data_IF_232949633566
#
_entry.id   IF_232949633566
#
_cell.length_a   1.000
_cell.length_b   1.000
_cell.length_c   1.000
_cell.angle_alpha   90.00
_cell.angle_beta   90.00
_cell.angle_gamma   90.00
#
_symmetry.space_group_name_H-M   'P 1'
#
loop_
_entity.id
_entity.type
_entity.pdbx_description
1 polymer ?
#
# COMPACT_ATOMS: atom_id res chain seq x y z
N UNK A 1 26.32 -20.75 12.90
CA UNK A 1 25.43 -20.44 12.40
C UNK A 1 24.39 -21.19 12.31
N UNK A 2 23.25 -20.96 13.02
CA UNK A 2 22.04 -21.20 12.93
C UNK A 2 21.70 -21.33 11.03
N UNK A 3 21.44 -22.64 10.72
CA UNK A 3 21.32 -22.64 9.18
C UNK A 3 19.44 -22.31 8.71
N UNK A 4 19.59 -21.16 8.81
CA UNK A 4 18.18 -21.34 8.53
C UNK A 4 17.75 -20.88 7.46
N UNK A 5 16.30 -21.70 7.43
CA UNK A 5 15.53 -21.82 5.87
C UNK A 5 15.60 -20.47 5.21
N UNK A 6 15.80 -20.73 4.02
CA UNK A 6 15.88 -19.36 2.70
C UNK A 6 13.72 -19.03 2.87
N UNK A 7 13.16 -20.05 2.95
CA UNK A 7 11.72 -20.11 3.06
C UNK A 7 11.00 -19.38 3.73
N UNK A 8 11.77 -19.73 5.36
CA UNK A 8 11.04 -19.25 6.51
C UNK A 8 11.63 -18.14 6.36
N UNK A 9 12.76 -17.49 6.11
CA UNK A 9 13.54 -16.06 6.07
C UNK A 9 12.11 -15.29 5.23
N UNK A 10 11.86 -15.51 3.52
CA UNK A 10 11.02 -14.79 3.15
C UNK A 10 9.97 -14.71 3.43
N UNK A 11 9.01 -16.34 4.15
CA UNK A 11 7.90 -15.64 4.73
C UNK A 11 7.51 -14.96 5.71
N UNK A 12 8.55 -14.50 6.79
CA UNK A 12 8.79 -13.79 7.67
C UNK A 12 8.61 -12.82 7.71
N UNK A 13 9.56 -12.46 6.42
CA UNK A 13 10.57 -11.06 7.04
C UNK A 13 9.59 -10.38 5.34
N UNK A 14 8.62 -11.00 4.85
CA UNK A 14 8.59 -10.20 3.17
C UNK A 14 6.65 -10.54 3.33
N UNK A 15 6.15 -11.98 2.83
CA UNK A 15 5.69 -12.53 2.50
C UNK A 15 3.98 -11.62 3.50
N UNK A 16 4.69 -12.10 5.02
CA UNK A 16 3.77 -12.12 6.29
C UNK A 16 3.62 -10.61 6.88
N UNK A 17 4.23 -9.63 6.62
CA UNK A 17 4.23 -8.08 6.59
C UNK A 17 3.68 -7.38 5.48
N UNK A 18 3.78 -8.16 4.10
CA UNK A 18 3.17 -7.45 3.17
C UNK A 18 1.75 -8.13 3.06
N UNK A 19 1.10 -9.18 3.86
CA UNK A 19 -0.20 -9.65 4.06
C UNK A 19 -0.96 -8.62 4.98
N UNK A 20 -0.39 -8.55 6.26
CA UNK A 20 -0.43 -7.25 7.01
C UNK A 20 -1.13 -6.29 6.41
N UNK A 21 0.41 -5.84 5.91
CA UNK A 21 0.03 -4.56 5.70
C UNK A 21 -1.21 -4.43 4.37
N UNK A 22 -1.27 -5.01 3.92
CA UNK A 22 -2.74 -5.36 2.85
C UNK A 22 -3.90 -5.40 3.61
N UNK A 23 -4.13 -6.45 4.74
CA UNK A 23 -5.20 -6.22 5.71
C UNK A 23 -5.39 -5.02 6.16
N UNK A 24 -4.36 -4.73 6.44
CA UNK A 24 -4.27 -2.64 7.30
C UNK A 24 -5.14 -2.02 6.38
N UNK A 25 -4.92 -1.88 5.25
CA UNK A 25 -5.01 -0.88 4.05
C UNK A 25 -6.43 -1.52 3.88
N UNK A 26 -7.45 -2.39 4.27
CA UNK A 26 -8.88 -2.91 3.91
C UNK A 26 -9.84 -2.12 5.29
N UNK A 27 -8.94 -1.47 6.16
CA UNK A 27 -9.50 -0.83 7.14
C UNK A 27 -9.78 0.76 6.73
N UNK A 28 -11.04 0.91 7.09
CA UNK A 28 -11.97 2.28 6.72
C UNK A 28 -11.51 3.45 7.10
N UNK A 29 -9.87 3.64 7.43
CA UNK A 29 -8.96 4.46 8.08
C UNK A 29 -8.96 5.70 7.32
N UNK A 30 -9.12 6.82 7.86
CA UNK A 30 -8.30 8.00 7.00
C UNK A 30 -6.87 8.38 7.95
N UNK A 31 -6.44 8.07 6.49
CA UNK A 31 -4.81 8.18 6.24
C UNK A 31 -3.87 9.29 5.89
N UNK A 32 -3.12 9.79 6.70
CA UNK A 32 -2.13 10.86 5.39
C UNK A 32 -0.73 10.21 5.57
N UNK A 33 -0.03 9.74 4.57
CA UNK A 33 1.23 9.36 4.37
C UNK A 33 2.31 9.70 5.17
N UNK A 34 2.52 11.17 5.70
CA UNK A 34 3.43 11.52 6.39
C UNK A 34 3.67 10.98 7.90
N UNK A 35 2.19 10.57 8.14
CA UNK A 35 1.43 10.26 9.85
C UNK A 35 1.14 9.03 10.06
N UNK A 36 0.94 8.09 8.59
CA UNK A 36 0.65 7.00 8.54
C UNK A 36 1.35 5.86 8.90
N UNK A 37 1.11 5.04 10.40
CA UNK A 37 1.83 3.71 10.22
C UNK A 37 2.14 3.05 9.01
N UNK A 38 0.79 2.95 7.83
CA UNK A 38 0.98 1.72 6.79
C UNK A 38 2.14 2.52 5.77
N UNK A 39 2.31 3.47 5.87
CA UNK A 39 3.25 4.30 4.85
C UNK A 39 4.68 3.93 5.35
N UNK A 40 4.68 3.78 6.64
CA UNK A 40 6.30 3.63 7.25
C UNK A 40 6.49 2.08 7.18
N UNK A 41 5.23 1.21 7.36
CA UNK A 41 5.71 -0.07 7.18
C UNK A 41 5.75 -0.34 5.76
N UNK A 42 5.15 0.07 4.50
CA UNK A 42 5.57 -0.23 3.24
C UNK A 42 6.67 0.22 2.89
N UNK A 43 7.57 1.35 3.91
CA UNK A 43 8.88 1.89 3.31
C UNK A 43 10.11 0.95 4.02
N UNK A 44 9.88 -0.09 5.68
CA UNK A 44 9.84 -0.98 6.52
C UNK A 44 9.91 -2.41 5.50
N UNK A 45 8.81 -2.86 4.74
CA UNK A 45 8.20 -3.26 4.33
C UNK A 45 9.49 -3.71 2.79
N UNK A 46 9.46 -2.82 2.30
CA UNK A 46 10.67 -2.48 1.20
C UNK A 46 12.31 -2.26 1.18
N UNK A 47 12.47 -1.96 2.78
CA UNK A 47 13.99 -2.19 3.23
C UNK A 47 14.09 -3.86 3.70
N UNK A 48 13.02 -4.27 4.07
CA UNK A 48 13.27 -5.86 4.73
C UNK A 48 13.92 -6.64 3.30
N UNK A 49 12.36 -6.50 2.43
CA UNK A 49 12.69 -7.45 0.90
C UNK A 49 13.92 -6.93 0.44
N UNK A 50 14.72 -5.65 0.36
CA UNK A 50 16.15 -5.55 -0.60
C UNK A 50 17.14 -6.26 0.54
N UNK A 51 16.87 -6.18 1.74
CA UNK A 51 18.08 -6.43 3.10
C UNK A 51 17.61 -8.03 2.19
N UNK A 52 16.64 -9.04 2.21
CA UNK A 52 16.49 -10.10 2.20
C UNK A 52 17.42 -10.50 0.78
N UNK A 53 17.59 -9.87 -0.20
CA UNK A 53 18.20 -10.19 -1.42
C UNK A 53 20.30 -10.14 -1.10
N UNK A 54 20.17 -8.75 -0.23
CA UNK A 54 21.56 -8.57 0.20
C UNK A 54 22.01 -9.92 1.10
N UNK A 55 21.23 -10.41 2.08
CA UNK A 55 21.50 -11.46 2.44
C UNK A 55 21.98 -12.56 1.84
N UNK A 56 20.90 -13.16 0.87
CA UNK A 56 21.04 -14.19 0.42
C UNK A 56 22.05 -13.94 -1.25
N UNK A 57 23.18 -12.57 -0.92
CA UNK A 57 24.48 -12.24 -1.34
C UNK A 57 23.61 -12.26 -3.39
N UNK A 58 22.48 -12.14 -3.80
CA UNK A 58 21.96 -11.82 -5.09
C UNK A 58 22.56 -10.49 -5.71
N UNK A 59 23.19 -10.33 -6.60
CA UNK A 59 23.43 -9.39 -7.23
C UNK A 59 21.93 -8.02 -8.04
N UNK A 60 22.67 -7.19 -7.16
CA UNK A 60 21.57 -5.69 -7.21
C UNK A 60 21.21 -5.47 -8.72
N UNK A 61 22.12 -5.32 -9.29
CA UNK A 61 22.13 -4.61 -10.85
C UNK A 61 21.59 -5.67 -11.60
N UNK A 62 21.51 -7.16 -11.29
CA UNK A 62 21.00 -8.50 -12.41
C UNK A 62 19.67 -8.20 -12.14
N UNK A 63 19.18 -8.36 -10.63
CA UNK A 63 17.69 -7.98 -10.18
C UNK A 63 17.06 -6.71 -10.79
N UNK A 64 17.59 -5.76 -10.82
CA UNK A 64 17.66 -4.18 -11.16
C UNK A 64 17.11 -4.24 -12.87
N UNK A 65 17.82 -5.36 -13.46
CA UNK A 65 17.88 -5.64 -15.06
C UNK A 65 16.45 -6.28 -15.23
N UNK A 66 16.22 -6.77 -14.26
CA UNK A 66 15.33 -8.62 -14.39
C UNK A 66 13.85 -8.20 -13.95
N UNK A 67 13.86 -6.73 -13.58
CA UNK A 67 12.32 -6.13 -12.79
C UNK A 67 12.31 -4.49 -12.53
N UNK A 68 11.51 -3.85 -13.66
CA UNK A 68 11.13 -2.56 -13.42
C UNK A 68 10.24 -2.23 -11.56
N UNK A 69 10.14 -3.33 -11.34
CA UNK A 69 9.33 -3.63 -9.63
C UNK A 69 10.75 -3.33 -8.67
N UNK A 70 11.37 -4.37 -8.76
CA UNK A 70 12.62 -3.98 -8.19
C UNK A 70 13.23 -2.79 -7.87
N UNK A 71 13.12 -2.14 -9.37
CA UNK A 71 13.99 -0.92 -9.32
C UNK A 71 13.31 0.11 -8.27
N UNK A 72 11.99 0.02 -8.78
CA UNK A 72 11.18 0.93 -7.90
C UNK A 72 11.23 0.80 -6.03
N UNK A 73 10.96 -0.27 -5.71
CA UNK A 73 11.07 -0.67 -4.67
C UNK A 73 12.42 -0.72 -3.81
N UNK A 74 13.66 -0.60 -4.83
CA UNK A 74 14.99 -0.34 -3.83
C UNK A 74 14.74 1.37 -4.03
N UNK A 75 14.10 1.87 -4.81
CA UNK A 75 14.29 3.34 -4.61
C UNK A 75 13.50 4.17 -3.46
N UNK A 76 12.54 3.00 -3.51
CA UNK A 76 11.67 2.92 -1.83
C UNK A 76 12.44 2.98 -0.82
N UNK A 77 12.94 1.90 -0.85
CA UNK A 77 14.04 1.28 0.46
C UNK A 77 14.59 2.62 0.71
N UNK A 78 15.55 3.07 -0.49
CA UNK A 78 15.99 4.51 -0.04
C UNK A 78 15.67 5.63 0.78
N UNK A 79 14.45 5.55 0.09
CA UNK A 79 14.08 6.95 0.45
C UNK A 79 13.47 6.62 1.98
N UNK A 80 13.64 5.40 2.52
CA UNK A 80 12.68 5.10 3.84
C UNK A 80 14.17 4.76 4.81
N UNK A 81 15.28 4.74 4.11
CA UNK A 81 16.67 4.81 5.13
C UNK A 81 16.86 6.31 5.54
N UNK A 82 16.64 7.16 4.46
CA UNK A 82 17.61 8.42 4.82
C UNK A 82 16.26 9.51 4.94
N UNK A 83 16.35 10.02 6.49
CA UNK A 83 16.22 10.66 7.23
C UNK A 83 16.71 11.96 6.83
N UNK A 84 17.70 12.22 6.28
CA UNK A 84 18.04 13.66 6.34
C UNK A 84 19.01 13.79 4.97
N UNK A 85 19.33 15.22 4.06
CA UNK A 85 19.97 15.74 3.10
C UNK A 85 19.69 15.84 2.15
N UNK A 86 18.60 15.95 1.22
CA UNK A 86 18.35 16.08 -0.33
C UNK A 86 17.23 16.57 -0.53
N UNK A 87 17.12 17.40 -1.62
CA UNK A 87 16.22 18.45 -2.30
C UNK A 87 14.64 17.46 -2.62
N UNK A 88 13.65 17.83 -1.92
CA UNK A 88 12.56 16.90 -1.90
C UNK A 88 11.84 16.83 -2.99
N UNK A 89 12.04 18.21 -4.17
CA UNK A 89 11.78 17.99 -5.96
C UNK A 89 12.47 16.50 -6.66
N UNK A 90 13.12 16.01 -6.01
CA UNK A 90 13.86 14.51 -7.12
C UNK A 90 13.83 13.63 -6.46
N UNK A 91 13.22 13.06 -5.20
CA UNK A 91 12.93 12.15 -4.83
C UNK A 91 11.88 11.14 -4.41
N UNK A 92 11.47 9.36 -4.60
CA UNK A 92 10.70 8.88 -4.55
C UNK A 92 10.08 9.27 -3.43
N UNK A 93 8.54 9.28 -3.36
CA UNK A 93 7.94 9.29 -2.51
C UNK A 93 6.63 8.12 -2.01
N UNK A 94 6.39 8.12 -0.59
CA UNK A 94 4.99 7.06 -0.89
C UNK A 94 4.00 8.06 -0.47
N UNK A 95 3.12 8.18 -1.36
CA UNK A 95 1.41 8.65 -0.60
C UNK A 95 0.47 7.61 -0.31
N UNK A 96 -0.23 8.17 0.37
CA UNK A 96 -1.70 7.25 0.77
C UNK A 96 -3.14 7.98 0.38
N UNK A 97 -3.97 7.16 -0.39
CA UNK A 97 -5.24 7.93 -0.61
C UNK A 97 -6.25 6.38 0.28
N UNK A 98 -7.32 6.98 0.00
CA UNK A 98 -8.95 5.94 0.33
C UNK A 98 -9.32 6.38 -1.22
N UNK A 99 -9.82 4.79 -1.16
CA UNK A 99 -10.13 4.51 -2.75
C UNK A 99 -11.79 4.23 -2.72
N UNK A 100 -13.01 4.75 -3.21
CA UNK A 100 -14.05 4.45 -3.17
C UNK A 100 -14.47 4.27 -4.65
N UNK A 101 -15.66 3.21 -4.58
CA UNK A 101 -16.48 2.98 -5.88
C UNK A 101 -17.80 3.62 -5.78
N UNK A 102 -18.22 4.21 -6.28
CA UNK A 102 -19.74 4.90 -6.65
C UNK A 102 -20.29 4.06 -7.28
N UNK A 103 -21.77 4.01 -6.62
CA UNK A 103 -22.76 3.10 -7.79
C UNK A 103 -23.68 4.15 -8.61
N UNK A 104 -24.28 3.48 -8.79
CA UNK A 104 -25.38 4.94 -10.15
C UNK A 104 -26.57 5.60 -9.28
N UNK A 105 -26.61 5.70 -7.95
CA UNK A 105 -27.43 6.37 -7.03
C UNK A 105 -26.56 7.03 -5.96
N UNK A 106 -25.57 7.51 -6.35
CA UNK A 106 -24.54 8.54 -5.65
C UNK A 106 -24.10 8.05 -4.27
N UNK A 107 -23.89 6.69 -3.73
CA UNK A 107 -23.56 6.01 -2.92
C UNK A 107 -21.95 5.48 -2.94
N UNK A 108 -21.66 5.69 -2.33
CA UNK A 108 -20.29 5.12 -1.88
C UNK A 108 -19.83 3.87 -1.41
N UNK A 109 -18.80 3.08 -1.93
CA UNK A 109 -18.11 1.87 -0.92
C UNK A 109 -16.54 1.97 -0.68
N UNK A 110 -16.43 1.98 0.39
CA UNK A 110 -15.17 1.83 0.41
C UNK A 110 -14.45 0.72 0.13
N UNK A 111 -13.39 0.77 -0.60
CA UNK A 111 -12.58 0.16 -1.25
C UNK A 111 -11.24 -0.39 -0.60
N UNK A 112 -10.17 0.31 -0.64
CA UNK A 112 -9.07 -0.02 -0.01
C UNK A 112 -8.83 1.36 0.65
N UNK A 113 -7.71 1.78 1.35
CA UNK A 113 -6.19 2.57 1.21
C UNK A 113 -5.18 2.07 0.32
N UNK A 114 -4.54 2.61 -0.34
CA UNK A 114 -4.00 2.55 -1.60
C UNK A 114 -2.29 3.28 -1.41
N UNK A 115 -1.44 2.38 -1.29
CA UNK A 115 -0.39 3.59 -0.96
C UNK A 115 0.70 3.16 -2.39
N UNK A 116 0.78 4.52 -2.76
CA UNK A 116 1.38 5.05 -4.05
C UNK A 116 2.79 5.35 -3.82
N UNK A 117 3.69 4.75 -4.70
CA UNK A 117 4.95 4.79 -5.39
C UNK A 117 5.43 6.24 -6.08
N UNK A 118 4.97 7.06 -6.00
CA UNK A 118 5.18 8.59 -6.76
C UNK A 118 6.62 8.66 -6.89
N UNK A 119 7.30 8.34 -8.10
CA UNK A 119 8.94 8.09 -8.91
C UNK A 119 8.48 9.46 -9.72
N UNK A 120 9.69 9.72 -10.01
CA UNK A 120 10.00 11.17 -10.36
C UNK A 120 9.56 10.73 -12.38
N UNK A 121 10.14 9.57 -12.19
CA UNK A 121 9.97 9.13 -14.02
C UNK A 121 9.50 8.20 -14.27
N UNK A 122 8.77 7.43 -13.56
CA UNK A 122 7.60 6.18 -13.83
C UNK A 122 6.25 6.91 -12.94
N UNK A 123 6.37 8.00 -13.13
CA UNK A 123 5.17 8.33 -12.51
C UNK A 123 4.41 7.40 -11.12
N UNK A 124 3.35 7.66 -11.00
CA UNK A 124 2.87 7.00 -10.22
C UNK A 124 2.03 5.56 -9.75
N UNK A 125 2.63 4.73 -8.99
CA UNK A 125 2.91 3.28 -8.66
C UNK A 125 2.19 2.74 -7.70
N UNK A 126 1.57 1.31 -8.31
CA UNK A 126 0.75 0.57 -6.58
C UNK A 126 1.94 -0.17 -5.92
N UNK A 127 2.18 0.35 -4.49
CA UNK A 127 3.05 0.03 -4.08
C UNK A 127 3.02 -1.99 -3.82
N UNK A 128 1.98 -2.53 -3.06
CA UNK A 128 1.56 -3.57 -2.62
C UNK A 128 1.83 -4.53 -4.02
N UNK A 129 1.41 -4.24 -5.43
CA UNK A 129 1.68 -4.76 -6.46
C UNK A 129 3.67 -5.26 -7.03
N UNK A 130 3.83 -3.62 -6.68
CA UNK A 130 5.82 -3.87 -6.86
C UNK A 130 6.57 -4.80 -6.20
N UNK A 131 5.60 -4.43 -4.86
CA UNK A 131 5.99 -5.43 -3.38
C UNK A 131 6.38 -7.09 -3.50
N UNK A 132 4.71 -7.01 -3.90
CA UNK A 132 4.40 -8.62 -4.55
C UNK A 132 5.30 -9.43 -5.75
N UNK A 133 5.78 -8.46 -6.49
CA UNK A 133 6.42 -8.54 -8.21
C UNK A 133 7.78 -8.72 -7.16
N UNK A 134 8.71 -7.99 -6.72
CA UNK A 134 9.68 -7.75 -6.27
C UNK A 134 9.74 -9.10 -5.37
N UNK A 135 9.32 -9.54 -4.21
CA UNK A 135 9.08 -10.65 -3.59
C UNK A 135 9.24 -11.92 -4.40
N UNK A 136 8.24 -12.41 -5.20
CA UNK A 136 8.00 -13.10 -6.15
C UNK A 136 9.61 -13.35 -6.87
N UNK A 137 9.98 -12.02 -7.95
CA UNK A 137 11.34 -12.26 -8.08
C UNK A 137 12.21 -12.59 -7.97
N UNK A 138 12.33 -12.06 -5.97
CA UNK A 138 13.44 -13.30 -5.04
C UNK A 138 13.39 -14.87 -5.06
N UNK A 139 11.85 -15.37 -4.87
CA UNK A 139 11.43 -16.65 -4.63
C UNK A 139 11.86 -17.14 -5.62
N UNK A 140 12.23 -16.74 -7.23
CA UNK A 140 12.22 -17.26 -8.47
C UNK A 140 13.89 -17.46 -8.65
N UNK A 141 14.41 -16.31 -8.35
CA UNK A 141 16.34 -16.08 -8.11
C UNK A 141 17.01 -16.94 -7.38
N UNK A 142 15.82 -17.41 -6.14
CA UNK A 142 16.92 -18.51 -5.08
C UNK A 142 15.75 -19.84 -5.79
N UNK A 143 15.52 -20.17 -6.16
CA UNK A 143 14.98 -21.61 -6.86
C UNK A 143 13.57 -21.78 -5.81
N UNK A 144 13.22 -21.51 -5.14
CA UNK A 144 12.32 -21.70 -3.89
C UNK A 144 10.52 -21.76 -4.61
N UNK A 145 10.07 -23.23 -3.65
CA UNK A 145 9.25 -23.24 -4.36
C UNK A 145 7.95 -23.09 -3.05
N UNK A 146 7.72 -21.67 -3.63
CA UNK A 146 6.73 -20.93 -2.12
C UNK A 146 5.35 -21.11 -3.06
N UNK A 147 4.09 -21.86 -2.80
CA UNK A 147 2.90 -21.56 -3.35
C UNK A 147 2.16 -19.97 -3.23
N UNK A 148 2.44 -19.12 -3.34
CA UNK A 148 2.27 -17.77 -2.42
C UNK A 148 1.71 -16.92 -4.08
N UNK A 149 0.37 -16.60 -3.85
CA UNK A 149 -0.69 -15.92 -5.08
C UNK A 149 -1.06 -14.82 -4.05
N UNK A 150 -0.36 -13.47 -4.21
CA UNK A 150 -1.03 -12.42 -3.74
C UNK A 150 -2.09 -12.02 -4.15
N UNK A 151 -3.21 -11.66 -3.37
CA UNK A 151 -4.37 -10.55 -4.01
C UNK A 151 -4.55 -9.67 -2.82
N UNK A 152 -4.43 -8.40 -3.68
CA UNK A 152 -4.49 -7.30 -3.04
C UNK A 152 -6.35 -7.46 -2.65
N UNK A 153 -6.36 -6.83 -1.31
CA UNK A 153 -7.93 -6.91 -0.99
C UNK A 153 -8.53 -5.41 -1.09
N UNK A 154 -9.98 -5.96 -0.80
CA UNK A 154 -11.03 -4.79 -0.99
C UNK A 154 -11.80 -5.07 0.65
N UNK A 155 -12.14 -3.83 0.99
CA UNK A 155 -13.30 -3.49 2.44
C UNK A 155 -14.59 -4.11 1.92
N UNK A 156 -14.89 -3.98 3.12
CA UNK A 156 -16.22 -4.32 3.28
C UNK A 156 -17.56 -4.15 2.13
N UNK A 157 -18.48 -5.10 1.43
CA UNK A 157 -18.70 -4.54 -0.05
C UNK A 157 -20.12 -4.13 0.34
N UNK A 158 -19.55 -2.67 0.95
CA UNK A 158 -21.40 -2.03 1.54
C UNK A 158 -21.63 -0.38 1.07
N UNK A 159 -22.21 -0.10 0.24
CA UNK A 159 -22.61 1.07 0.01
C UNK A 159 -23.28 2.15 0.72
N UNK A 160 -23.03 3.22 0.86
CA UNK A 160 -23.32 4.23 1.50
C UNK A 160 -23.69 5.46 1.11
N UNK A 161 -24.23 6.74 2.01
CA UNK A 161 -24.81 7.89 1.16
C UNK A 161 -23.48 8.47 1.28
N UNK A 162 -22.65 8.56 2.09
CA UNK A 162 -21.55 9.83 2.13
C UNK A 162 -20.47 8.55 2.06
N UNK A 163 -19.36 9.47 1.58
CA UNK A 163 -17.57 8.77 1.88
C UNK A 163 -17.43 8.73 3.57
N UNK A 164 -17.62 7.62 3.83
CA UNK A 164 -17.18 7.57 5.51
C UNK A 164 -15.66 6.66 5.77
N UNK A 165 -14.67 7.75 6.21
CA UNK A 165 -13.12 7.32 6.97
C UNK A 165 -13.43 7.37 8.47
N UNK A 166 -12.74 6.46 9.09
CA UNK A 166 -12.36 6.55 10.58
C UNK A 166 -11.27 7.73 10.83
N UNK A 167 -11.33 8.81 11.64
CA UNK A 167 -10.43 9.70 11.83
C UNK A 167 -9.12 9.11 12.50
N UNK A 168 -9.07 7.72 13.33
CA UNK A 168 -8.52 7.09 14.32
C UNK A 168 -8.31 7.60 15.40
N UNK A 169 -7.73 6.80 16.52
CA UNK A 169 -8.06 7.11 17.79
C UNK A 169 -7.55 8.58 18.45
N UNK A 170 -6.60 8.96 17.82
CA UNK A 170 -5.78 10.46 18.02
C UNK A 170 -7.37 11.77 18.31
N UNK A 171 -7.89 12.41 18.83
CA UNK A 171 -8.53 13.17 18.39
C UNK A 171 -7.69 14.54 18.39
N UNK A 172 -6.40 14.66 18.32
CA UNK A 172 -6.10 16.09 18.32
C UNK A 172 -5.08 15.85 17.11
N UNK A 173 -5.39 14.44 16.35
CA UNK A 173 -4.50 14.47 15.01
C UNK A 173 -4.98 15.47 13.84
N UNK A 174 -4.44 16.44 13.64
CA UNK A 174 -4.69 17.30 12.32
C UNK A 174 -4.32 16.37 11.05
N UNK A 175 -5.20 16.16 10.62
CA UNK A 175 -5.52 15.78 9.21
C UNK A 175 -4.75 16.50 8.31
N UNK A 176 -3.54 17.13 8.05
CA UNK A 176 -3.66 18.08 6.55
C UNK A 176 -3.92 17.53 5.62
N UNK A 177 -3.76 16.37 4.85
CA UNK A 177 -4.46 16.64 3.70
C UNK A 177 -5.00 14.90 3.42
N UNK A 178 -5.83 15.13 3.38
CA UNK A 178 -6.73 13.59 2.79
C UNK A 178 -7.35 13.38 1.17
N UNK A 179 -6.45 12.26 0.92
CA UNK A 179 -6.52 12.10 -0.74
C UNK A 179 -7.45 11.09 -0.55
N UNK A 180 -8.93 11.71 -1.64
CA UNK A 180 -9.56 10.91 -2.00
C UNK A 180 -9.41 10.46 -3.09
N UNK A 181 -9.98 9.20 -3.63
CA UNK A 181 -10.06 8.95 -5.19
C UNK A 181 -11.25 7.83 -5.29
N UNK A 182 -12.28 8.28 -5.85
CA UNK A 182 -13.41 7.44 -6.66
C UNK A 182 -13.20 6.72 -8.17
N UNK A 183 -14.24 5.72 -8.21
CA UNK A 183 -14.16 4.80 -8.90
C UNK A 183 -15.61 4.34 -9.57
N UNK A 184 -15.38 3.88 -10.39
CA UNK A 184 -17.11 3.17 -11.03
C UNK A 184 -16.57 1.44 -11.60
N UNK A 185 -17.16 0.86 -11.18
CA UNK A 185 -17.19 -0.68 -11.66
C UNK A 185 -17.99 -0.75 -13.39
N UNK A 186 -17.10 -0.94 -13.74
CA UNK A 186 -17.55 -1.28 -15.20
C UNK A 186 -18.49 -3.13 -15.32
N UNK A 187 -19.12 -3.42 -16.68
CA UNK A 187 -19.69 -4.03 -16.41
C UNK A 187 -18.87 -5.76 -16.76
N UNK A 188 -17.44 -5.32 -16.94
CA UNK A 188 -16.63 -6.46 -16.78
C UNK A 188 -15.93 -6.60 -14.98
N UNK A 189 -16.30 -5.76 -14.25
CA UNK A 189 -16.09 -5.60 -13.02
C UNK A 189 -14.94 -5.33 -12.50
N UNK A 190 -14.53 -4.25 -13.61
CA UNK A 190 -13.36 -3.46 -13.76
C UNK A 190 -13.08 -2.55 -12.99
N UNK A 191 -12.24 -1.66 -11.92
CA UNK A 191 -12.75 -0.31 -12.04
C UNK A 191 -11.87 0.93 -12.46
N UNK A 192 -13.01 1.60 -13.49
CA UNK A 192 -12.58 2.87 -13.46
C UNK A 192 -12.64 4.16 -12.94
N UNK A 193 -11.74 5.10 -13.05
CA UNK A 193 -11.61 6.09 -12.20
C UNK A 193 -13.12 6.75 -12.89
N UNK A 194 -13.30 7.48 -12.07
CA UNK A 194 -14.99 8.22 -11.86
C UNK A 194 -14.00 9.72 -11.15
N UNK A 195 -15.10 10.79 -11.54
CA UNK A 195 -15.01 11.87 -10.25
C UNK A 195 -16.48 12.49 -10.15
N UNK A 196 -17.36 12.12 -8.84
CA UNK A 196 -18.48 12.47 -8.75
C UNK A 196 -18.64 14.29 -8.69
N UNK A 197 -20.18 14.52 -9.08
CA UNK A 197 -20.07 15.88 -9.00
C UNK A 197 -19.72 16.54 -7.37
N UNK A 198 -21.07 16.35 -6.95
CA UNK A 198 -20.84 16.69 -5.29
C UNK A 198 -20.71 15.15 -4.40
N UNK A 199 -19.87 15.37 -3.47
CA UNK A 199 -20.04 14.62 -2.16
C UNK A 199 -19.97 14.46 -1.00
N UNK A 200 -20.38 14.22 -0.24
CA UNK A 200 -20.07 14.34 1.28
C UNK A 200 -18.96 13.57 2.17
N UNK A 201 -18.06 13.69 3.20
CA UNK A 201 -17.47 13.43 3.93
C UNK A 201 -18.13 13.20 5.13
N UNK A 202 -18.31 12.25 5.67
CA UNK A 202 -18.02 11.68 6.94
C UNK A 202 -16.88 11.32 7.48
N UNK A 203 -16.37 12.21 8.40
CA UNK A 203 -15.14 11.76 9.61
C UNK A 203 -15.94 11.39 10.62
N UNK A 204 -15.71 9.75 10.98
CA UNK A 204 -16.27 9.40 12.62
C UNK A 204 -15.08 9.97 13.02
N UNK A 205 -15.13 10.07 14.60
CA UNK A 205 -14.65 10.14 15.19
C UNK A 205 -14.56 8.86 15.98
N UNK A 206 -13.13 7.96 16.90
CA UNK A 206 -12.96 6.75 17.41
C UNK A 206 -14.31 6.34 17.88
N UNK A 207 -15.19 4.89 17.81
CA UNK A 207 -15.74 3.91 18.81
C UNK A 207 -17.42 4.23 18.71
N UNK A 208 -17.50 5.34 18.29
CA UNK A 208 -19.14 5.53 17.59
C UNK A 208 -19.06 4.25 16.66
N UNK A 209 -19.89 2.94 17.06
CA UNK A 209 -20.59 1.97 17.07
C UNK A 209 -22.16 2.55 16.73
N UNK A 210 -22.64 2.39 15.73
CA UNK A 210 -24.03 3.08 15.15
C UNK A 210 -25.12 2.17 16.48
N UNK A 211 -25.27 3.42 17.86
CA UNK A 211 -25.93 2.99 18.44
C UNK A 211 -27.88 3.56 17.19
N UNK A 212 -28.11 2.21 16.64
CA UNK A 212 -29.21 2.53 16.23
C UNK A 212 -29.76 1.01 15.95
N UNK A 213 -30.59 1.04 17.50
CA UNK A 213 -31.91 0.74 17.56
C UNK A 213 -32.10 0.45 19.27
#
# INVERSE_FOLDING_TARGET
MENIDPIDEIKTRAIEPWERLNLALTEQKALEASKSDEARDAGRLAVAIRGLAEHFELDARDLAKSSADWTLLTAVADASKVRLLYSAARRTTLEVSAHFEADDNAHYRFIHNRIVIAHPTAGNVEFLGTAAAAIRLLISQLGLRIDWTPKILEGPPTFRPMVQLDAGPDPNRVMEMLQVRFYKRNADGELATFQPGDWQLDLKPFGQSNSTA
#
